data_IF_240725018023
#
_entry.id   IF_240725018023
#
_cell.length_a   1.000
_cell.length_b   1.000
_cell.length_c   1.000
_cell.angle_alpha   90.00
_cell.angle_beta   90.00
_cell.angle_gamma   90.00
#
_symmetry.space_group_name_H-M   'P 1'
#
loop_
_entity.id
_entity.type
_entity.pdbx_description
1 polymer ?
#
# COMPACT_ATOMS: atom_id res chain seq x y z
N UNK A 1 26.36 4.11 0.85
CA UNK A 1 26.51 3.32 -0.04
C UNK A 1 25.90 1.68 -0.11
N UNK A 2 26.46 1.29 1.05
CA UNK A 2 26.11 0.14 1.27
C UNK A 2 24.20 0.05 1.41
N UNK A 3 23.50 0.98 2.40
CA UNK A 3 22.40 0.96 2.42
C UNK A 3 21.48 0.87 0.75
N UNK A 4 21.94 2.15 -0.17
CA UNK A 4 21.79 1.77 -1.14
C UNK A 4 21.78 0.44 -2.25
N UNK A 5 22.75 -0.40 -2.00
CA UNK A 5 22.64 -1.65 -2.62
C UNK A 5 21.93 -2.45 -2.43
N UNK A 6 21.55 -2.61 -0.86
CA UNK A 6 20.66 -3.62 -0.38
C UNK A 6 19.16 -2.78 -0.78
N UNK A 7 18.82 -1.91 -0.98
CA UNK A 7 17.34 -1.82 -1.21
C UNK A 7 17.37 -1.72 -2.56
N UNK A 8 18.50 -1.52 -3.43
CA UNK A 8 18.24 -1.71 -5.02
C UNK A 8 17.99 -3.36 -5.15
N UNK A 9 18.40 -4.16 -4.35
CA UNK A 9 18.15 -5.65 -4.47
C UNK A 9 16.63 -6.03 -3.82
N UNK A 10 16.69 -5.87 -2.67
CA UNK A 10 15.42 -5.89 -1.62
C UNK A 10 14.22 -5.32 -2.41
N UNK A 11 14.23 -4.71 -2.90
CA UNK A 11 12.66 -4.10 -3.56
C UNK A 11 12.39 -4.97 -5.15
N UNK A 12 13.17 -5.05 -6.04
CA UNK A 12 13.24 -5.84 -6.97
C UNK A 12 12.82 -7.85 -6.62
N UNK A 13 13.30 -7.71 -5.43
CA UNK A 13 12.91 -9.39 -4.82
C UNK A 13 11.51 -8.92 -4.33
N UNK A 14 11.11 -8.53 -3.30
CA UNK A 14 10.00 -7.89 -3.06
C UNK A 14 9.11 -8.06 -4.12
N UNK A 15 8.98 -7.27 -5.39
CA UNK A 15 8.02 -6.86 -6.13
C UNK A 15 8.23 -8.51 -7.05
N UNK A 16 8.82 -9.00 -6.90
CA UNK A 16 9.08 -10.06 -7.89
C UNK A 16 8.11 -11.68 -7.08
N UNK A 17 8.81 -11.46 -5.65
CA UNK A 17 7.92 -12.84 -4.62
C UNK A 17 6.43 -11.96 -4.97
N UNK A 18 5.76 -10.68 -4.62
CA UNK A 18 4.65 -10.18 -4.59
C UNK A 18 3.72 -10.66 -5.98
N UNK A 19 4.59 -10.70 -7.31
CA UNK A 19 3.78 -10.98 -8.51
C UNK A 19 3.75 -12.65 -8.27
N UNK A 20 4.59 -13.58 -7.78
CA UNK A 20 4.66 -14.27 -8.00
C UNK A 20 3.32 -15.18 -7.06
N UNK A 21 3.04 -14.31 -5.67
CA UNK A 21 2.20 -14.64 -4.37
C UNK A 21 0.58 -14.41 -5.42
N UNK A 22 0.61 -12.79 -5.91
CA UNK A 22 -0.35 -12.79 -6.65
C UNK A 22 -0.80 -14.05 -7.80
N UNK A 23 0.26 -14.68 -8.73
CA UNK A 23 -0.10 -15.39 -9.43
C UNK A 23 -0.18 -16.74 -8.78
N UNK A 24 -0.26 -17.05 -7.94
CA UNK A 24 -0.67 -18.14 -6.67
C UNK A 24 -2.22 -18.09 -6.48
N UNK A 25 -2.41 -16.91 -6.17
CA UNK A 25 -4.00 -16.34 -5.80
C UNK A 25 -4.65 -16.47 -6.76
N UNK A 26 -4.64 -15.70 -8.58
CA UNK A 26 -4.75 -16.37 -9.67
C UNK A 26 -5.32 -18.04 -9.46
N UNK A 27 -4.47 -18.79 -9.63
CA UNK A 27 -4.69 -20.43 -9.57
C UNK A 27 -5.25 -21.32 -8.43
N UNK A 28 -4.81 -20.98 -7.09
CA UNK A 28 -5.31 -21.99 -5.94
C UNK A 28 -6.99 -20.71 -5.45
N UNK A 29 -7.05 -19.48 -5.38
CA UNK A 29 -7.71 -18.81 -4.23
C UNK A 29 -9.28 -18.67 -5.18
N UNK A 30 -10.04 -17.53 -4.46
CA UNK A 30 -11.46 -17.77 -5.03
C UNK A 30 -11.63 -16.63 -6.05
N UNK A 31 -12.15 -16.53 -6.79
CA UNK A 31 -12.21 -15.32 -7.94
C UNK A 31 -12.36 -13.85 -7.30
N UNK A 32 -13.04 -13.93 -6.63
CA UNK A 32 -12.66 -12.74 -5.44
C UNK A 32 -11.70 -12.45 -4.78
N UNK A 33 -10.90 -13.18 -4.57
CA UNK A 33 -9.53 -12.81 -4.03
C UNK A 33 -8.18 -12.65 -4.89
N UNK A 34 -8.34 -13.25 -6.20
CA UNK A 34 -8.02 -12.92 -7.14
C UNK A 34 -7.91 -11.69 -7.90
N UNK A 35 -9.54 -11.15 -8.12
CA UNK A 35 -9.78 -9.49 -8.14
C UNK A 35 -9.33 -8.71 -7.46
N UNK A 36 -9.20 -8.88 -6.06
CA UNK A 36 -8.74 -8.10 -4.60
C UNK A 36 -7.24 -7.99 -5.03
N UNK A 37 -6.20 -8.99 -5.37
CA UNK A 37 -5.24 -8.99 -5.47
C UNK A 37 -4.39 -7.99 -6.77
N UNK A 38 -5.02 -8.05 -7.74
CA UNK A 38 -4.85 -7.84 -8.85
C UNK A 38 -5.17 -5.97 -8.86
N UNK A 39 -6.26 -5.82 -8.45
CA UNK A 39 -6.74 -4.35 -7.79
C UNK A 39 -5.93 -3.43 -6.81
N UNK A 40 -4.89 -4.18 -6.20
CA UNK A 40 -3.87 -3.75 -4.83
C UNK A 40 -2.68 -4.04 -5.97
N UNK A 41 -2.55 -4.79 -6.96
CA UNK A 41 -0.99 -4.75 -7.73
C UNK A 41 -0.75 -3.43 -8.40
N UNK A 42 -2.78 -3.24 -9.23
CA UNK A 42 -2.35 -1.53 -10.03
C UNK A 42 -2.37 -0.83 -8.80
N UNK A 43 -2.97 -0.38 -7.99
CA UNK A 43 -2.53 0.29 -6.90
C UNK A 43 -1.38 1.12 -6.34
N UNK A 44 -0.88 -0.39 -6.24
CA UNK A 44 0.50 -0.06 -5.55
C UNK A 44 1.43 0.39 -6.10
N UNK A 45 1.68 -0.09 -8.23
CA UNK A 45 2.06 0.11 -9.24
C UNK A 45 1.47 2.07 -9.66
N UNK A 46 0.77 2.43 -9.38
CA UNK A 46 0.43 3.45 -9.41
C UNK A 46 1.06 4.24 -8.47
N UNK A 47 1.30 3.96 -7.01
CA UNK A 47 1.59 4.57 -5.99
C UNK A 47 3.14 4.99 -6.19
N UNK A 48 4.02 3.89 -6.57
CA UNK A 48 5.21 3.92 -6.75
C UNK A 48 5.77 4.53 -7.58
N UNK A 49 4.48 4.97 -8.79
CA UNK A 49 4.78 5.49 -10.04
C UNK A 49 4.86 7.61 -9.20
N UNK A 50 3.75 7.01 -8.89
CA UNK A 50 3.07 8.96 -8.42
C UNK A 50 4.43 8.64 -7.03
N UNK A 51 4.75 8.61 -6.53
CA UNK A 51 5.91 8.69 -5.27
C UNK A 51 6.87 9.10 -5.90
N UNK A 52 7.71 8.58 -6.86
CA UNK A 52 8.79 8.61 -8.05
C UNK A 52 8.91 9.82 -9.00
N UNK A 53 7.28 9.97 -9.00
CA UNK A 53 7.21 11.13 -9.84
C UNK A 53 7.21 12.70 -8.73
N UNK A 54 6.67 12.13 -7.92
CA UNK A 54 6.31 13.63 -7.11
C UNK A 54 7.96 13.72 -6.64
N UNK A 55 8.80 13.07 -6.20
CA UNK A 55 10.32 13.73 -5.89
C UNK A 55 10.71 13.99 -7.46
N UNK A 56 10.43 14.19 -8.18
CA UNK A 56 10.65 14.56 -9.98
C UNK A 56 10.22 15.97 -10.04
N UNK A 57 9.00 16.52 -9.44
CA UNK A 57 8.00 17.24 -9.61
C UNK A 57 7.15 16.93 -10.87
N UNK A 58 6.99 15.80 -11.23
CA UNK A 58 6.07 15.41 -12.80
C UNK A 58 4.78 15.34 -12.16
N UNK A 59 3.87 16.43 -13.12
CA UNK A 59 2.45 15.79 -13.05
C UNK A 59 1.82 14.52 -12.99
N UNK A 60 0.75 14.30 -12.26
CA UNK A 60 -0.30 13.02 -12.81
C UNK A 60 -0.90 12.62 -13.66
N UNK A 61 -0.25 11.45 -14.71
CA UNK A 61 -0.80 11.39 -15.78
C UNK A 61 -2.41 11.20 -15.61
N UNK A 62 -3.72 11.25 -16.74
CA UNK A 62 -4.33 11.01 -16.68
C UNK A 62 -5.08 9.25 -16.70
N UNK A 63 -3.93 8.88 -17.78
CA UNK A 63 -3.90 7.58 -17.59
C UNK A 63 -3.24 6.66 -16.18
N UNK A 64 -2.40 7.22 -15.60
CA UNK A 64 -2.50 7.05 -13.55
C UNK A 64 -3.63 7.10 -13.01
N UNK A 65 -4.15 7.84 -13.67
CA UNK A 65 -5.61 8.16 -12.41
C UNK A 65 -6.58 7.21 -12.98
N UNK A 66 -6.49 6.79 -14.32
CA UNK A 66 -7.81 6.04 -14.54
C UNK A 66 -7.26 4.32 -13.90
N UNK A 67 -5.89 3.90 -13.99
CA UNK A 67 -5.65 2.88 -13.21
C UNK A 67 -5.71 2.91 -11.99
N UNK A 68 -5.37 4.15 -10.94
CA UNK A 68 -5.65 3.96 -9.68
C UNK A 68 -6.80 3.68 -9.43
N UNK A 69 -8.18 4.61 -10.20
CA UNK A 69 -9.59 4.22 -9.74
C UNK A 69 -10.34 2.76 -10.50
N UNK A 70 -9.63 2.34 -11.38
CA UNK A 70 -9.54 1.00 -11.54
C UNK A 70 -9.14 -0.26 -10.50
N UNK A 71 -8.06 0.33 -9.90
CA UNK A 71 -8.04 -0.87 -9.20
C UNK A 71 -8.83 -0.85 -7.88
N UNK A 72 -9.10 0.75 -7.42
CA UNK A 72 -10.16 1.25 -6.38
C UNK A 72 -11.26 0.47 -6.70
N UNK A 73 -12.22 0.28 -7.88
CA UNK A 73 -13.16 -0.53 -7.94
C UNK A 73 -13.10 -1.84 -8.00
N UNK A 74 -11.89 -2.10 -8.19
CA UNK A 74 -11.54 -3.83 -7.97
C UNK A 74 -11.61 -3.92 -6.35
N UNK A 75 -10.52 -3.08 -6.02
CA UNK A 75 -10.42 -3.84 -4.28
C UNK A 75 -12.36 -3.41 -3.78
N UNK A 76 -12.92 -2.40 -4.16
CA UNK A 76 -14.36 -2.59 -3.41
C UNK A 76 -15.53 -3.03 -4.31
N UNK A 77 -15.45 -3.91 -5.06
CA UNK A 77 -15.66 -5.20 -5.81
C UNK A 77 -15.67 -6.19 -4.65
N UNK A 78 -14.22 -6.65 -4.42
CA UNK A 78 -13.74 -8.01 -3.87
C UNK A 78 -14.44 -7.53 -2.28
N UNK A 79 -14.43 -6.19 -1.87
CA UNK A 79 -14.37 -6.08 -0.08
C UNK A 79 -16.50 -6.19 -0.61
N UNK A 80 -17.07 -5.70 -1.24
CA UNK A 80 -18.51 -6.02 -1.15
C UNK A 80 -18.73 -7.90 -1.50
N UNK A 81 -18.17 -8.08 -1.85
CA UNK A 81 -17.99 -10.14 -2.41
C UNK A 81 -18.09 -10.45 -1.09
N UNK A 82 -16.89 -10.21 -0.28
CA UNK A 82 -16.50 -10.31 0.73
C UNK A 82 -17.53 -10.02 1.90
N UNK A 83 -18.10 -9.30 1.71
CA UNK A 83 -19.46 -8.35 2.58
C UNK A 83 -20.74 -9.39 2.48
N UNK A 84 -21.07 -10.37 1.26
CA UNK A 84 -22.09 -10.84 0.45
C UNK A 84 -22.12 -12.37 1.13
N UNK A 85 -20.75 -12.79 0.95
CA UNK A 85 -20.05 -14.48 1.48
C UNK A 85 -20.20 -14.54 2.97
N UNK A 86 -20.04 -13.15 3.76
CA UNK A 86 -19.72 -13.56 4.91
C UNK A 86 -17.96 -13.66 5.15
N UNK A 87 -17.46 -13.42 4.63
CA UNK A 87 -15.84 -13.91 5.21
C UNK A 87 -15.16 -12.32 5.71
N UNK A 88 -15.88 -12.72 6.61
CA UNK A 88 -15.57 -11.42 7.73
C UNK A 88 -14.08 -11.37 8.22
N UNK A 89 -12.53 -11.99 8.15
CA UNK A 89 -11.66 -11.81 7.88
C UNK A 89 -10.92 -10.94 6.87
N UNK A 90 -11.33 -11.78 5.60
CA UNK A 90 -11.01 -10.80 3.90
C UNK A 90 -12.01 -9.63 4.57
N UNK A 91 -12.98 -9.42 4.79
CA UNK A 91 -13.90 -8.21 4.77
C UNK A 91 -13.21 -6.87 5.67
N UNK A 92 -12.57 -7.64 7.09
CA UNK A 92 -12.37 -7.16 7.71
C UNK A 92 -10.64 -6.15 7.11
N UNK A 93 -9.79 -7.23 6.78
CA UNK A 93 -8.70 -6.72 6.15
C UNK A 93 -8.40 -6.11 5.36
N UNK A 94 -9.52 -5.94 4.33
CA UNK A 94 -10.22 -5.26 3.25
C UNK A 94 -10.43 -3.89 3.58
N UNK A 95 -10.99 -3.89 4.41
CA UNK A 95 -11.75 -2.41 5.34
C UNK A 95 -10.13 -1.59 5.81
N UNK A 96 -9.50 -2.64 6.01
CA UNK A 96 -8.62 -1.47 6.72
C UNK A 96 -7.40 -1.21 5.82
N UNK A 97 -7.44 -1.88 4.67
CA UNK A 97 -6.21 -1.69 4.10
C UNK A 97 -7.38 -0.41 3.03
N UNK A 98 -8.25 -0.23 2.47
CA UNK A 98 -8.88 0.71 1.98
C UNK A 98 -8.72 1.93 2.75
N UNK A 99 -9.16 2.00 3.93
CA UNK A 99 -8.78 3.06 4.94
C UNK A 99 -7.22 3.76 4.92
N UNK A 100 -6.40 2.59 4.77
CA UNK A 100 -4.71 3.17 4.73
C UNK A 100 -4.51 3.72 3.58
N UNK A 101 -4.95 2.90 2.52
CA UNK A 101 -4.91 3.47 1.12
C UNK A 101 -4.88 4.84 0.86
N UNK A 102 -6.28 5.32 1.16
CA UNK A 102 -7.11 6.70 1.24
C UNK A 102 -5.85 7.90 2.57
N UNK A 103 -5.31 7.29 3.05
CA UNK A 103 -4.48 8.06 4.20
C UNK A 103 -2.98 8.25 2.91
N UNK A 104 -2.33 7.09 2.32
CA UNK A 104 -1.29 7.39 1.24
C UNK A 104 -1.82 7.99 0.30
N UNK A 105 -2.74 7.87 -0.35
CA UNK A 105 -3.48 9.25 -1.11
C UNK A 105 -3.63 10.46 -0.62
N UNK A 106 -3.84 10.45 0.84
CA UNK A 106 -3.81 11.79 1.28
C UNK A 106 -2.32 12.58 1.44
N UNK A 107 -1.52 11.81 1.63
CA UNK A 107 -0.23 12.05 1.70
C UNK A 107 0.80 12.35 0.26
N UNK A 108 0.19 11.67 -0.62
CA UNK A 108 1.44 11.52 -2.26
C UNK A 108 0.22 13.16 -2.39
N UNK A 109 -0.70 13.08 -2.21
CA UNK A 109 -1.75 14.26 -3.04
C UNK A 109 -1.02 15.69 -1.91
N UNK A 110 -1.25 15.18 -0.50
CA UNK A 110 -0.68 16.67 0.12
C UNK A 110 0.60 16.14 1.00
N UNK A 111 1.71 16.14 0.48
CA UNK A 111 2.46 15.74 1.64
C UNK A 111 2.96 16.64 2.83
N UNK A 112 3.13 16.31 3.97
CA UNK A 112 3.09 17.44 4.96
C UNK A 112 5.13 17.35 5.12
N UNK A 113 5.11 18.29 5.71
CA UNK A 113 6.65 19.10 6.88
C UNK A 113 6.93 17.27 7.74
N UNK A 114 7.87 16.92 7.38
CA UNK A 114 8.26 15.92 8.59
C UNK A 114 8.21 16.72 9.40
N UNK A 115 7.64 15.77 11.14
CA UNK A 115 7.46 16.52 12.05
C UNK A 115 6.76 17.84 12.50
N UNK A 116 5.41 17.88 11.61
CA UNK A 116 4.46 18.63 11.65
C UNK A 116 3.91 18.30 12.88
N UNK A 117 2.67 18.87 13.38
CA UNK A 117 1.34 18.76 13.65
C UNK A 117 0.35 17.29 12.88
N UNK A 118 0.52 17.93 11.78
CA UNK A 118 -0.14 17.47 10.64
C UNK A 118 0.53 16.14 10.23
N UNK A 119 1.80 15.84 10.42
CA UNK A 119 2.41 14.72 10.13
C UNK A 119 2.04 13.57 11.49
N UNK A 120 2.12 14.21 12.73
CA UNK A 120 1.96 13.77 13.92
C UNK A 120 0.76 13.12 13.57
N UNK A 121 -0.17 13.82 13.38
CA UNK A 121 -1.79 13.18 13.32
C UNK A 121 -1.85 12.30 12.66
N UNK A 122 -0.97 12.12 11.24
CA UNK A 122 -1.43 11.35 10.29
C UNK A 122 -0.81 10.05 10.84
N UNK A 123 0.32 9.44 11.28
CA UNK A 123 1.03 9.04 12.19
C UNK A 123 0.23 8.32 12.96
N UNK A 124 -0.84 9.08 14.04
CA UNK A 124 -1.41 8.39 14.65
C UNK A 124 -1.96 7.46 14.63
N UNK A 125 -3.08 7.82 13.18
CA UNK A 125 -3.81 7.35 12.28
C UNK A 125 -3.20 5.72 11.48
N UNK A 126 -2.40 5.95 11.00
CA UNK A 126 -1.81 4.58 10.48
C UNK A 126 -1.18 3.73 11.26
N UNK A 127 -0.86 4.07 12.18
CA UNK A 127 0.05 3.47 13.59
C UNK A 127 -1.15 2.54 13.44
N UNK A 128 -2.35 2.61 13.75
CA UNK A 128 -3.29 1.56 14.60
C UNK A 128 -4.11 0.35 13.37
N UNK A 129 -3.53 1.43 12.15
CA UNK A 129 -4.15 0.68 10.81
C UNK A 129 -3.25 -0.38 10.61
N UNK A 130 -1.78 0.01 10.48
CA UNK A 130 -0.67 -1.27 10.13
C UNK A 130 -0.81 -2.43 11.36
N UNK A 131 -1.01 -2.41 12.66
CA UNK A 131 -1.34 -3.02 13.43
C UNK A 131 -2.29 -3.76 13.25
N UNK A 132 -3.78 -3.17 13.06
CA UNK A 132 -4.69 -4.19 12.37
C UNK A 132 -4.34 -4.81 11.29
N UNK A 133 -3.13 -4.77 10.01
CA UNK A 133 -3.03 -5.54 9.16
C UNK A 133 -2.30 -6.42 9.45
N UNK A 134 -1.21 -6.74 10.65
CA UNK A 134 -0.37 -7.04 11.44
C UNK A 134 -1.36 -8.37 12.24
N UNK A 135 -2.31 -7.74 12.35
CA UNK A 135 -3.43 -8.86 13.63
C UNK A 135 -3.71 -9.50 12.59
N UNK A 136 -4.69 -9.10 11.32
CA UNK A 136 -5.20 -10.27 10.37
C UNK A 136 -3.80 -11.32 10.18
N UNK A 137 -2.77 -10.49 9.30
CA UNK A 137 -1.70 -11.30 9.11
C UNK A 137 -1.33 -12.60 10.49
N UNK A 138 -1.51 -12.47 11.53
CA UNK A 138 -1.24 -13.28 12.49
C UNK A 138 -2.57 -14.72 13.01
N UNK A 139 -3.67 -13.95 12.60
CA UNK A 139 -5.24 -14.46 12.61
C UNK A 139 -4.88 -15.54 11.71
N UNK A 140 -4.97 -15.23 10.04
CA UNK A 140 -4.39 -16.24 8.76
C UNK A 140 -3.33 -17.36 9.28
N UNK A 141 -1.81 -16.80 10.08
CA UNK A 141 -1.13 -17.98 10.51
C UNK A 141 -1.67 -18.57 11.54
N UNK A 142 -2.43 -18.06 12.76
CA UNK A 142 -2.91 -18.78 13.54
C UNK A 142 -3.82 -20.28 13.34
N UNK A 143 -5.26 -19.65 12.10
CA UNK A 143 -5.82 -20.63 11.24
C UNK A 143 -5.44 -21.32 10.29
N UNK A 144 -3.79 -21.41 10.13
CA UNK A 144 -3.65 -22.55 9.24
C UNK A 144 -3.53 -21.59 7.62
N UNK A 145 -3.53 -21.19 7.49
CA UNK A 145 -4.32 -19.98 5.92
C UNK A 145 -2.98 -20.11 5.42
N UNK A 146 -2.36 -20.18 5.44
CA UNK A 146 -0.36 -19.73 5.02
C UNK A 146 -0.25 -18.69 4.13
N UNK A 147 -1.41 -19.12 2.65
CA UNK A 147 -1.28 -18.12 1.61
C UNK A 147 -1.34 -16.99 1.73
N UNK A 148 -3.13 -16.52 2.32
CA UNK A 148 -2.75 -15.04 2.99
C UNK A 148 -2.35 -14.50 4.29
N UNK A 149 -1.23 -15.28 4.83
CA UNK A 149 -0.53 -15.19 5.60
C UNK A 149 0.89 -14.44 5.68
N UNK A 150 1.30 -14.85 4.54
CA UNK A 150 2.97 -14.85 3.90
C UNK A 150 2.24 -13.47 2.82
N UNK A 151 1.41 -13.61 1.92
CA UNK A 151 0.49 -12.26 1.05
C UNK A 151 0.60 -10.90 1.78
N UNK A 152 0.17 -10.88 3.36
CA UNK A 152 -0.04 -10.05 4.22
C UNK A 152 0.89 -9.28 4.63
N UNK A 153 2.02 -10.40 4.87
CA UNK A 153 3.17 -10.04 5.20
C UNK A 153 3.76 -9.47 3.59
N UNK A 154 3.53 -9.61 2.89
CA UNK A 154 4.35 -8.81 1.41
C UNK A 154 4.06 -7.67 1.21
N UNK A 155 2.78 -7.55 1.03
CA UNK A 155 2.03 -5.95 0.70
C UNK A 155 1.91 -5.39 1.62
N UNK A 156 2.38 -5.56 3.38
CA UNK A 156 2.54 -4.33 4.49
C UNK A 156 4.45 -3.94 3.95
N UNK A 157 5.28 -4.97 3.59
CA UNK A 157 6.65 -4.58 3.47
C UNK A 157 6.29 -3.97 1.85
N UNK A 158 5.71 -4.06 0.97
CA UNK A 158 5.70 -2.89 -0.21
C UNK A 158 5.00 -1.91 0.11
N UNK A 159 3.82 -1.90 0.97
CA UNK A 159 3.16 -0.82 0.99
C UNK A 159 4.35 0.34 2.02
N UNK A 160 4.81 -0.22 2.56
CA UNK A 160 6.49 0.22 3.22
C UNK A 160 7.30 1.07 2.78
N UNK A 161 7.49 0.47 1.41
CA UNK A 161 8.51 1.07 0.36
C UNK A 161 7.64 2.42 0.01
N UNK A 162 6.40 2.28 -0.15
CA UNK A 162 5.60 3.50 -0.59
C UNK A 162 5.65 4.63 0.79
N UNK A 163 5.36 4.17 1.85
CA UNK A 163 5.48 5.03 3.03
C UNK A 163 6.94 5.32 3.08
N UNK A 164 8.13 5.37 2.80
CA UNK A 164 9.25 5.40 2.79
C UNK A 164 9.40 6.54 1.52
N UNK A 165 9.20 6.32 0.49
CA UNK A 165 8.84 7.43 -0.55
C UNK A 165 8.41 8.44 -0.55
N UNK A 166 7.30 8.60 0.46
CA UNK A 166 6.21 9.72 0.85
C UNK A 166 7.20 10.54 1.75
N UNK A 167 7.78 9.92 2.58
CA UNK A 167 8.89 10.47 4.00
C UNK A 167 9.71 10.97 3.46
N UNK A 168 10.35 10.40 2.37
CA UNK A 168 11.49 11.15 1.13
C UNK A 168 11.35 12.57 0.96
N UNK A 169 9.75 12.84 -0.08
CA UNK A 169 8.86 13.41 -0.25
C UNK A 169 8.71 14.86 0.50
N UNK A 170 8.10 14.05 2.24
CA UNK A 170 7.82 15.25 3.79
C UNK A 170 9.85 15.95 3.62
N UNK A 171 10.43 15.29 3.63
CA UNK A 171 12.02 15.70 4.29
C UNK A 171 12.45 16.30 3.07
N UNK A 172 12.45 16.05 1.76
CA UNK A 172 13.29 16.72 0.56
C UNK A 172 13.74 18.49 1.24
N UNK A 173 14.66 18.79 0.32
CA UNK A 173 15.47 19.99 0.46
C UNK A 173 14.15 21.54 -0.22
N UNK A 174 13.41 21.23 -1.19
CA UNK A 174 12.93 22.01 -1.51
C UNK A 174 12.01 22.72 -0.74
N UNK A 175 11.57 21.99 0.54
CA UNK A 175 10.66 22.46 1.60
C UNK A 175 10.95 23.36 2.85
N UNK A 176 12.50 22.92 2.90
CA UNK A 176 13.06 23.39 4.21
C UNK A 176 13.32 25.01 4.09
N UNK A 177 13.63 25.64 3.08
CA UNK A 177 13.04 27.16 2.19
C UNK A 177 11.83 27.82 2.66
N UNK A 178 11.13 27.13 2.38
CA UNK A 178 9.50 27.25 2.66
C UNK A 178 9.13 27.10 4.05
N UNK A 179 9.89 26.67 5.20
CA UNK A 179 9.10 26.62 6.67
C UNK A 179 10.73 27.80 7.44
N UNK A 180 11.53 28.44 6.63
CA UNK A 180 12.44 29.59 7.27
C UNK A 180 10.88 30.65 7.53
N UNK A 181 11.25 30.66 8.86
CA UNK A 181 10.19 32.20 8.87
C UNK A 181 10.68 33.37 8.82
#
# INVERSE_FOLDING_TARGET
MVQQRVMAVFKPLLYTLLVANVFLFIREASPTKAIDEIGWLLLLAVFEWETRAGQAGRPVPRAALAVELGGYALALYAWAQYALTAEWLDLGNSTVWLALSALIVLDVVRPVPAGSAAFRRRLRWKLPLYLATLGFALAWGITGIWLDFWDALLWVLCFFIIEINIFRIETGPARRLASTP
#
